data_IF_929913840048
#
_entry.id   IF_929913840048
#
_cell.length_a   1.000
_cell.length_b   1.000
_cell.length_c   1.000
_cell.angle_alpha   90.00
_cell.angle_beta   90.00
_cell.angle_gamma   90.00
#
_symmetry.space_group_name_H-M   'P 1'
#
loop_
_entity.id
_entity.type
_entity.pdbx_description
1 polymer ?
#
# COMPACT_ATOMS: atom_id res chain seq x y z
N UNK A 1 61.67 3.86 -4.78
CA UNK A 1 62.11 5.17 -4.70
C UNK A 1 62.09 5.64 -5.96
N UNK A 2 62.04 6.39 -7.02
CA UNK A 2 60.67 6.55 -7.37
C UNK A 2 60.70 6.44 -8.87
N UNK A 3 60.92 5.59 -10.02
CA UNK A 3 61.20 5.25 -11.34
C UNK A 3 59.84 5.91 -12.20
N UNK A 4 60.20 6.92 -12.71
CA UNK A 4 58.80 7.12 -13.59
C UNK A 4 59.10 6.90 -15.04
N UNK A 5 57.77 7.27 -15.63
CA UNK A 5 57.64 6.86 -17.33
C UNK A 5 56.33 7.55 -17.63
N UNK A 6 55.92 8.70 -18.29
CA UNK A 6 55.26 9.03 -19.49
C UNK A 6 54.44 8.30 -20.03
N UNK A 7 52.77 7.74 -19.85
CA UNK A 7 52.21 7.43 -21.24
C UNK A 7 50.89 8.04 -20.83
N UNK A 8 50.24 8.69 -21.99
CA UNK A 8 49.55 9.01 -23.23
C UNK A 8 48.16 8.62 -22.70
N UNK A 9 47.20 10.28 -22.75
CA UNK A 9 46.20 10.10 -23.10
C UNK A 9 45.89 9.52 -24.91
N UNK A 10 44.93 8.31 -24.86
CA UNK A 10 44.17 8.03 -26.13
C UNK A 10 45.17 6.60 -25.90
N UNK A 11 43.53 5.70 -25.84
CA UNK A 11 43.19 4.30 -26.30
C UNK A 11 42.23 3.36 -25.49
N UNK A 12 41.19 3.33 -24.98
CA UNK A 12 40.19 2.98 -25.40
C UNK A 12 38.82 2.95 -25.92
N UNK A 13 39.25 3.06 -27.45
CA UNK A 13 37.85 3.63 -28.14
C UNK A 13 38.22 1.51 -28.93
N UNK A 14 37.35 0.02 -28.83
CA UNK A 14 37.48 -1.22 -29.27
C UNK A 14 37.71 -1.77 -28.11
N UNK A 15 36.30 -2.47 -27.80
CA UNK A 15 35.89 -3.81 -27.77
C UNK A 15 34.69 -3.91 -27.07
N UNK A 16 33.43 -3.84 -27.93
CA UNK A 16 32.30 -4.33 -28.28
C UNK A 16 32.20 -6.20 -28.37
N UNK A 17 32.10 -6.82 -28.05
CA UNK A 17 31.59 -8.06 -28.31
C UNK A 17 30.46 -7.84 -28.55
N UNK A 18 30.07 -8.15 -30.19
CA UNK A 18 28.90 -8.64 -30.50
C UNK A 18 29.30 -9.90 -30.17
N UNK A 19 27.65 -10.18 -29.48
CA UNK A 19 27.10 -10.97 -29.05
C UNK A 19 25.44 -10.63 -29.33
N UNK A 20 25.20 -11.21 -31.10
CA UNK A 20 23.71 -11.43 -31.05
C UNK A 20 23.67 -12.52 -30.48
N UNK A 21 22.63 -13.43 -29.87
CA UNK A 21 21.85 -14.32 -29.35
C UNK A 21 20.59 -13.86 -29.04
N UNK A 22 19.74 -13.67 -30.12
CA UNK A 22 18.97 -14.26 -30.81
C UNK A 22 18.64 -15.66 -29.72
N UNK A 23 17.38 -15.98 -28.98
CA UNK A 23 17.21 -17.31 -28.24
C UNK A 23 15.87 -16.90 -27.82
N UNK A 24 15.14 -16.93 -27.48
CA UNK A 24 13.52 -17.30 -26.63
C UNK A 24 14.09 -17.59 -25.33
N UNK A 25 13.37 -16.68 -24.06
CA UNK A 25 12.59 -17.24 -23.34
C UNK A 25 13.28 -15.97 -22.02
N UNK A 26 11.95 -15.67 -21.52
CA UNK A 26 12.09 -14.39 -20.31
C UNK A 26 12.52 -15.25 -19.17
N UNK A 27 13.86 -14.89 -18.58
CA UNK A 27 14.06 -15.35 -17.00
C UNK A 27 15.18 -14.75 -17.44
N UNK A 28 15.80 -13.85 -16.41
CA UNK A 28 17.15 -13.41 -16.18
C UNK A 28 17.62 -11.73 -15.65
N UNK A 29 17.07 -11.73 -14.50
CA UNK A 29 17.07 -10.54 -13.37
C UNK A 29 18.88 -10.38 -13.64
N UNK A 30 19.16 -9.13 -14.43
CA UNK A 30 21.00 -8.74 -14.54
C UNK A 30 20.78 -7.13 -13.80
N UNK A 31 20.90 -6.65 -12.91
CA UNK A 31 21.35 -5.92 -12.12
C UNK A 31 22.30 -5.22 -12.57
N UNK A 32 22.66 -4.38 -13.74
CA UNK A 32 23.32 -3.55 -13.92
C UNK A 32 23.78 -2.79 -12.41
N UNK A 33 24.52 -3.16 -11.88
CA UNK A 33 25.11 -1.73 -10.73
C UNK A 33 26.09 -1.31 -11.54
N UNK A 34 26.25 0.33 -12.45
CA UNK A 34 27.02 0.75 -12.75
C UNK A 34 27.35 2.02 -11.09
N UNK A 35 28.79 1.31 -10.86
CA UNK A 35 29.02 2.31 -9.71
C UNK A 35 29.31 3.61 -9.99
N UNK A 36 28.55 4.74 -9.53
CA UNK A 36 29.46 6.10 -9.80
C UNK A 36 29.47 6.47 -8.82
N UNK A 37 30.53 6.84 -7.94
CA UNK A 37 30.60 7.72 -7.07
C UNK A 37 30.29 9.33 -6.72
N UNK A 38 29.91 9.87 -7.99
CA UNK A 38 29.89 11.13 -7.86
C UNK A 38 28.68 11.85 -8.33
N UNK A 39 27.43 11.21 -7.65
CA UNK A 39 26.27 11.66 -8.48
C UNK A 39 25.61 11.65 -7.17
N UNK A 40 24.71 12.70 -6.26
CA UNK A 40 23.64 12.66 -5.34
C UNK A 40 22.39 12.55 -6.15
N UNK A 41 21.82 11.93 -6.77
CA UNK A 41 20.80 10.73 -7.59
C UNK A 41 20.31 10.25 -6.37
N UNK A 42 19.14 10.32 -5.79
CA UNK A 42 18.30 9.06 -4.84
C UNK A 42 17.97 8.19 -6.07
N UNK A 43 18.22 7.53 -6.45
CA UNK A 43 17.96 6.15 -7.26
C UNK A 43 17.12 5.44 -5.92
N UNK A 44 15.72 5.99 -5.78
CA UNK A 44 14.96 5.62 -5.08
C UNK A 44 14.54 4.37 -5.26
N UNK A 45 14.67 3.11 -5.46
CA UNK A 45 14.00 1.78 -5.79
C UNK A 45 12.85 1.57 -6.10
N UNK A 46 12.51 2.27 -7.11
CA UNK A 46 10.96 2.24 -7.11
C UNK A 46 10.87 0.95 -8.50
N UNK A 47 11.85 -0.13 -8.38
CA UNK A 47 11.76 -1.35 -9.13
C UNK A 47 11.76 -2.65 -8.60
N UNK A 48 11.63 -2.89 -6.99
CA UNK A 48 12.04 -3.87 -6.18
C UNK A 48 10.48 -3.64 -5.34
N UNK A 49 9.95 -3.08 -5.25
CA UNK A 49 8.31 -2.89 -4.71
C UNK A 49 7.15 -3.64 -5.46
N UNK A 50 7.68 -4.38 -6.41
CA UNK A 50 6.73 -5.19 -6.81
C UNK A 50 6.62 -6.33 -6.79
N UNK A 51 7.45 -7.44 -6.06
CA UNK A 51 7.53 -8.68 -5.24
C UNK A 51 6.44 -8.57 -4.66
N UNK A 52 5.51 -9.43 -4.52
CA UNK A 52 4.31 -9.98 -4.20
C UNK A 52 4.61 -9.73 -2.65
N UNK A 53 4.18 -8.60 -1.96
CA UNK A 53 3.70 -8.43 -0.58
C UNK A 53 2.72 -8.48 -0.65
N UNK A 54 2.10 -9.38 0.89
CA UNK A 54 0.80 -9.63 0.96
C UNK A 54 0.04 -7.99 0.75
N UNK A 55 -1.40 -8.14 -0.06
CA UNK A 55 -1.81 -6.88 -0.13
C UNK A 55 -1.95 -5.80 1.40
N UNK A 56 -1.60 -6.77 3.04
CA UNK A 56 -1.95 -6.32 3.72
C UNK A 56 -0.81 -5.87 4.22
N UNK A 57 0.87 -5.74 3.61
CA UNK A 57 1.86 -4.99 3.58
C UNK A 57 1.66 -3.59 3.41
N UNK A 58 0.96 -3.77 2.12
CA UNK A 58 0.64 -1.82 1.63
C UNK A 58 -0.36 -1.05 2.59
N UNK A 59 -1.32 -1.97 3.13
CA UNK A 59 -1.95 -1.89 4.94
C UNK A 59 -1.47 -1.42 5.36
N UNK A 60 -0.19 -1.37 6.33
CA UNK A 60 0.46 -1.38 7.26
C UNK A 60 1.32 -0.61 7.10
N UNK A 61 2.34 -0.39 5.53
CA UNK A 61 3.14 0.47 5.24
C UNK A 61 2.26 2.28 4.81
N UNK A 62 1.20 2.11 4.79
CA UNK A 62 -0.35 3.16 3.91
C UNK A 62 -0.26 4.07 5.02
N UNK A 63 0.71 4.27 6.14
CA UNK A 63 0.46 4.86 7.23
C UNK A 63 -0.32 4.65 8.60
N UNK A 64 0.23 4.19 9.30
CA UNK A 64 0.29 3.57 10.78
C UNK A 64 -0.98 4.20 11.12
N UNK A 65 -1.32 5.75 11.09
CA UNK A 65 -2.17 6.65 12.11
C UNK A 65 -3.51 5.96 11.91
N UNK A 66 -3.65 5.44 10.26
CA UNK A 66 -4.97 5.58 9.37
C UNK A 66 -5.40 4.31 9.45
N UNK A 67 -4.81 2.80 9.66
CA UNK A 67 -4.95 1.61 9.69
C UNK A 67 -5.27 1.57 11.21
N UNK A 68 -4.94 1.78 11.87
CA UNK A 68 -4.58 1.81 13.49
C UNK A 68 -6.57 2.19 14.11
N UNK A 69 -7.07 2.95 13.78
CA UNK A 69 -8.60 3.23 14.31
C UNK A 69 -9.18 2.04 13.30
N UNK A 70 -9.05 2.10 11.90
CA UNK A 70 -9.78 0.97 11.19
C UNK A 70 -9.80 -0.57 11.96
N UNK A 71 -7.97 -0.86 12.32
CA UNK A 71 -8.60 -2.27 13.12
C UNK A 71 -9.27 -2.38 14.41
N UNK A 72 -9.34 -1.04 15.11
CA UNK A 72 -10.06 -1.06 16.79
C UNK A 72 -11.43 -1.11 16.42
N UNK A 73 -12.11 -0.41 15.16
CA UNK A 73 -13.04 -0.98 14.95
C UNK A 73 -13.82 -2.17 14.12
N UNK A 74 -12.45 -2.43 13.62
CA UNK A 74 -13.37 -3.70 13.18
C UNK A 74 -13.22 -5.08 14.23
N UNK A 75 -12.29 -4.90 15.47
CA UNK A 75 -12.02 -6.09 16.25
C UNK A 75 -13.64 -5.35 17.64
N UNK A 76 -13.85 -4.08 17.45
CA UNK A 76 -15.01 -3.98 18.18
C UNK A 76 -16.13 -4.59 17.33
N UNK A 77 -16.37 -4.42 16.36
CA UNK A 77 -17.60 -5.38 15.14
C UNK A 77 -17.58 -6.65 15.74
N UNK A 78 -16.42 -7.49 15.50
CA UNK A 78 -16.39 -8.76 15.73
C UNK A 78 -17.08 -8.59 17.38
N UNK A 79 -16.30 -8.52 18.15
CA UNK A 79 -17.00 -8.08 19.95
C UNK A 79 -18.19 -8.26 19.77
N UNK A 80 -18.64 -6.84 19.37
CA UNK A 80 -20.08 -6.36 19.64
C UNK A 80 -20.98 -7.83 18.71
N UNK A 81 -20.75 -8.09 17.87
CA UNK A 81 -21.37 -9.11 16.97
C UNK A 81 -21.19 -10.61 17.30
N UNK A 82 -20.14 -11.19 18.11
CA UNK A 82 -20.35 -11.98 18.88
C UNK A 82 -21.23 -12.16 20.22
N UNK A 83 -21.49 -10.81 20.90
CA UNK A 83 -21.60 -10.56 21.96
C UNK A 83 -23.37 -10.51 21.80
N UNK A 84 -23.89 -10.40 20.70
CA UNK A 84 -25.24 -10.23 19.61
C UNK A 84 -25.64 -11.62 19.29
N UNK A 85 -24.58 -12.37 19.02
CA UNK A 85 -25.08 -13.95 19.26
C UNK A 85 -25.35 -14.47 20.78
N UNK A 86 -24.54 -14.41 21.26
CA UNK A 86 -24.17 -15.14 22.82
C UNK A 86 -25.67 -14.85 23.76
N UNK A 87 -26.17 -13.77 23.28
CA UNK A 87 -27.56 -12.80 24.30
C UNK A 87 -28.50 -13.29 23.24
N UNK A 88 -29.19 -13.80 24.11
CA UNK A 88 -30.96 -13.62 23.42
C UNK A 88 -31.76 -12.27 24.23
N UNK A 89 -33.06 -11.89 23.31
CA UNK A 89 -33.68 -10.99 23.85
C UNK A 89 -32.97 -9.36 23.52
N UNK A 90 -33.46 -8.45 24.71
CA UNK A 90 -33.65 -7.13 24.49
C UNK A 90 -32.38 -6.59 24.23
N UNK A 91 -31.23 -7.52 25.00
CA UNK A 91 -29.96 -7.48 25.45
C UNK A 91 -28.71 -7.37 23.67
N UNK A 92 -29.50 -8.53 23.00
CA UNK A 92 -29.04 -8.92 21.63
C UNK A 92 -29.22 -7.83 20.40
N UNK A 93 -30.47 -7.03 21.14
CA UNK A 93 -30.79 -5.77 19.96
C UNK A 93 -29.94 -4.83 20.17
N UNK A 94 -29.38 -4.27 20.98
CA UNK A 94 -28.28 -2.99 21.28
C UNK A 94 -27.30 -3.68 20.99
N UNK A 95 -26.60 -4.71 20.94
CA UNK A 95 -25.06 -5.14 20.20
C UNK A 95 -25.74 -4.88 18.70
N UNK A 96 -26.36 -5.58 18.42
CA UNK A 96 -26.56 -5.45 16.92
C UNK A 96 -26.55 -3.84 15.94
N UNK A 97 -27.30 -3.09 16.97
CA UNK A 97 -27.37 -1.44 16.71
C UNK A 97 -25.80 -0.91 16.89
N UNK A 98 -25.25 -1.32 17.94
CA UNK A 98 -23.80 -1.34 18.01
C UNK A 98 -22.92 -1.15 16.82
N UNK A 99 -23.32 -2.96 16.63
CA UNK A 99 -22.12 -3.70 15.50
C UNK A 99 -22.44 -2.41 14.38
N UNK A 100 -23.48 -1.60 13.96
CA UNK A 100 -24.10 -0.86 12.94
C UNK A 100 -23.34 0.22 13.04
N UNK A 101 -23.54 0.69 13.87
CA UNK A 101 -23.14 2.07 13.95
C UNK A 101 -21.66 1.91 14.34
N UNK A 102 -20.71 1.36 14.40
CA UNK A 102 -19.51 1.45 14.63
C UNK A 102 -18.80 0.60 13.39
N UNK A 103 -19.68 -0.27 12.13
CA UNK A 103 -19.26 0.00 11.28
C UNK A 103 -19.35 1.36 10.01
N UNK A 104 -20.62 1.52 10.60
CA UNK A 104 -21.24 3.02 9.58
C UNK A 104 -19.77 4.01 10.45
N UNK A 105 -18.90 3.99 11.46
CA UNK A 105 -18.52 4.92 11.93
C UNK A 105 -16.75 4.17 11.06
N UNK A 106 -16.35 3.58 10.90
CA UNK A 106 -15.70 2.68 9.84
C UNK A 106 -15.52 2.93 8.61
N UNK A 107 -16.81 2.63 8.17
CA UNK A 107 -17.02 3.53 6.78
C UNK A 107 -16.57 5.01 6.73
N UNK A 108 -16.94 5.70 7.28
CA UNK A 108 -16.71 7.18 7.09
C UNK A 108 -15.21 7.83 7.34
N UNK A 109 -14.70 6.41 8.25
CA UNK A 109 -13.52 6.85 9.12
C UNK A 109 -12.53 6.45 7.70
N UNK A 110 -12.99 5.31 6.87
CA UNK A 110 -12.29 5.16 5.50
C UNK A 110 -12.43 6.58 4.32
N UNK A 111 -13.51 6.72 4.15
CA UNK A 111 -13.67 7.94 3.56
C UNK A 111 -12.63 9.02 3.92
N UNK A 112 -12.71 9.31 5.18
CA UNK A 112 -11.78 10.48 5.81
C UNK A 112 -10.20 10.10 5.63
N UNK A 113 -10.03 8.63 5.87
CA UNK A 113 -8.50 8.47 4.93
C UNK A 113 -8.31 8.76 4.04
N UNK A 114 -9.14 8.22 3.26
CA UNK A 114 -8.93 8.70 1.51
C UNK A 114 -8.76 10.42 1.30
N UNK A 115 -9.46 11.03 2.08
CA UNK A 115 -9.17 12.36 1.91
C UNK A 115 -7.80 12.80 2.67
N UNK A 116 -7.61 12.74 3.20
CA UNK A 116 -6.34 12.91 4.19
C UNK A 116 -5.16 11.92 2.89
N UNK A 117 -5.40 10.90 2.51
CA UNK A 117 -4.04 10.36 1.69
C UNK A 117 -4.16 11.16 0.30
N UNK A 118 -5.19 11.61 -0.12
CA UNK A 118 -5.29 12.95 -1.55
C UNK A 118 -4.57 13.96 -1.30
N UNK A 119 -4.64 14.54 0.09
CA UNK A 119 -4.15 15.73 0.50
C UNK A 119 -2.70 15.65 0.63
N UNK A 120 -2.09 14.34 1.00
CA UNK A 120 -0.53 14.70 0.93
C UNK A 120 -0.28 14.11 -0.20
N UNK A 121 -0.86 13.28 -0.56
CA UNK A 121 -0.23 13.25 -2.60
C UNK A 121 -0.35 14.35 -3.14
N UNK A 122 -1.08 15.21 -3.02
CA UNK A 122 -1.19 16.40 -3.74
C UNK A 122 0.10 17.37 -3.14
N UNK A 123 0.30 16.95 -2.05
CA UNK A 123 1.21 18.17 -1.28
C UNK A 123 2.75 17.66 -1.14
N UNK A 124 2.61 16.07 -2.05
CA UNK A 124 3.82 15.57 -2.17
C UNK A 124 4.57 16.26 -3.94
N UNK A 125 3.11 16.51 -4.40
CA UNK A 125 3.71 16.49 -5.94
C UNK A 125 3.46 17.98 -6.22
N UNK A 126 2.93 19.07 -5.57
CA UNK A 126 3.53 20.32 -5.58
C UNK A 126 4.97 20.63 -5.31
N UNK A 127 5.44 20.00 -4.22
CA UNK A 127 6.97 20.14 -3.83
C UNK A 127 7.51 19.38 -5.33
N UNK A 128 7.04 18.48 -6.02
CA UNK A 128 8.50 17.67 -6.71
C UNK A 128 8.26 18.68 -8.23
N UNK A 129 7.26 19.09 -8.56
CA UNK A 129 6.55 19.85 -10.04
C UNK A 129 6.65 18.92 -10.83
N UNK A 130 7.85 18.35 -11.41
CA UNK A 130 7.17 17.69 -12.36
C UNK A 130 7.00 16.13 -12.26
N UNK A 131 6.18 15.62 -12.48
CA UNK A 131 5.41 14.58 -11.88
C UNK A 131 5.38 13.31 -13.00
N UNK A 132 5.85 12.15 -13.13
CA UNK A 132 5.21 10.75 -13.90
C UNK A 132 3.72 10.46 -13.86
N UNK A 133 2.73 10.39 -14.95
CA UNK A 133 1.49 10.01 -15.16
C UNK A 133 1.76 8.56 -13.57
N UNK A 134 2.64 7.74 -13.79
CA UNK A 134 3.32 6.64 -13.03
C UNK A 134 2.87 6.59 -11.53
N UNK A 135 3.47 8.12 -10.72
CA UNK A 135 3.58 8.72 -9.63
C UNK A 135 2.30 8.70 -8.99
N UNK A 136 1.27 9.37 -10.14
CA UNK A 136 -0.05 9.97 -9.66
C UNK A 136 -0.96 8.66 -9.20
N UNK A 137 -0.65 8.16 -10.60
CA UNK A 137 -1.11 6.30 -10.60
C UNK A 137 -1.41 5.69 -9.28
N UNK A 138 0.09 5.71 -8.69
CA UNK A 138 0.71 4.81 -7.88
C UNK A 138 -0.20 5.53 -6.21
N UNK A 139 -0.41 6.57 -6.05
CA UNK A 139 -1.09 7.44 -5.15
C UNK A 139 -2.54 7.75 -4.97
N UNK A 140 -2.92 7.32 -6.52
CA UNK A 140 -4.64 7.07 -6.16
C UNK A 140 -4.69 5.99 -5.85
N UNK A 141 -4.31 4.98 -6.44
CA UNK A 141 -4.45 3.27 -6.37
C UNK A 141 -4.07 3.01 -4.50
N UNK A 142 -2.93 3.90 -3.85
CA UNK A 142 -3.36 3.90 -2.60
C UNK A 142 -4.25 4.25 -1.64
N UNK A 143 -4.81 5.65 -2.00
CA UNK A 143 -5.84 6.11 -1.70
C UNK A 143 -7.10 5.07 -1.15
N UNK A 144 -7.27 3.79 -1.91
CA UNK A 144 -8.72 3.65 -2.72
C UNK A 144 -8.64 2.71 -1.78
N UNK A 145 -7.18 2.33 -0.93
CA UNK A 145 -7.44 1.11 0.07
C UNK A 145 -8.14 1.44 1.29
N UNK A 146 -7.95 2.94 1.79
CA UNK A 146 -8.57 3.20 2.83
C UNK A 146 -9.91 3.01 2.75
N UNK A 147 -10.91 3.59 1.95
CA UNK A 147 -12.40 3.15 1.87
C UNK A 147 -13.24 1.89 0.74
N UNK A 148 -11.77 0.81 0.78
CA UNK A 148 -11.76 -0.78 0.54
C UNK A 148 -12.25 -1.19 1.97
N UNK A 149 -11.36 -0.86 2.90
CA UNK A 149 -11.21 -1.62 4.02
C UNK A 149 -12.90 -1.00 5.00
N UNK A 150 -12.77 0.37 4.98
CA UNK A 150 -13.70 1.05 5.33
C UNK A 150 -15.18 0.25 4.86
N UNK A 151 -15.44 -0.03 3.80
CA UNK A 151 -16.66 -0.52 3.10
C UNK A 151 -16.53 -1.99 3.71
N UNK A 152 -15.71 -2.32 3.52
CA UNK A 152 -15.94 -4.18 3.96
C UNK A 152 -16.26 -4.39 5.28
N UNK A 153 -15.69 -3.20 6.55
CA UNK A 153 -15.51 -3.72 7.97
C UNK A 153 -17.45 -3.49 7.79
N UNK A 154 -18.00 -2.21 6.85
CA UNK A 154 -19.37 -2.19 6.95
C UNK A 154 -20.33 -2.99 6.76
N UNK A 155 -19.79 -3.56 5.15
CA UNK A 155 -20.45 -4.84 5.01
C UNK A 155 -20.73 -5.78 5.52
N UNK A 156 -19.88 -6.37 6.71
CA UNK A 156 -19.58 -6.88 7.46
C UNK A 156 -20.23 -6.87 8.76
N UNK A 157 -20.38 -5.36 9.40
CA UNK A 157 -21.34 -5.10 10.36
C UNK A 157 -22.82 -5.26 10.12
N UNK A 158 -22.75 -4.81 8.94
CA UNK A 158 -24.73 -4.92 8.05
C UNK A 158 -24.68 -6.38 8.08
N UNK A 159 -24.26 -7.55 7.00
CA UNK A 159 -23.96 -8.97 6.95
C UNK A 159 -24.05 -9.67 9.13
N UNK A 160 -23.47 -8.84 9.70
CA UNK A 160 -23.94 -9.91 10.78
C UNK A 160 -25.10 -9.18 11.87
N UNK A 161 -25.61 -7.79 11.85
CA UNK A 161 -26.52 -7.71 11.82
C UNK A 161 -27.83 -8.42 11.66
N UNK A 162 -27.86 -8.23 10.39
CA UNK A 162 -29.12 -9.20 9.29
C UNK A 162 -29.29 -10.38 9.88
N UNK A 163 -27.97 -11.48 9.97
CA UNK A 163 -27.63 -12.49 10.79
C UNK A 163 -28.07 -12.78 12.32
N UNK A 164 -27.70 -11.81 13.04
CA UNK A 164 -28.09 -11.98 14.10
C UNK A 164 -29.86 -11.97 14.64
N UNK A 165 -30.61 -11.03 13.80
CA UNK A 165 -31.87 -10.59 13.29
C UNK A 165 -32.41 -11.65 13.08
N UNK A 166 -31.62 -12.68 12.16
CA UNK A 166 -32.40 -13.40 11.32
C UNK A 166 -32.34 -14.89 12.25
N UNK A 167 -31.57 -14.98 13.42
CA UNK A 167 -31.72 -16.19 14.35
C UNK A 167 -32.77 -16.25 15.52
N UNK A 168 -32.36 -14.83 15.93
CA UNK A 168 -33.41 -13.79 17.05
C UNK A 168 -35.19 -14.18 17.14
N UNK A 169 -35.47 -14.67 15.38
CA UNK A 169 -37.14 -15.61 15.23
C UNK A 169 -37.52 -16.52 15.67
#
# INVERSE_FOLDING_TARGET
>A
MVIGIRLHEQAIHRSLPNRSLSGSHPSKCLIFVLANPDSTVATIDIQLVSRQRPMFELLVQGNLTFTVPLVIAALAVVGAAIMAFVHNGESAQWYGELTFQIGLFAFVFGLFSQAISLYQMMGAIERVGAVSPALVAGGLKLSMIGPAMGIGIFAIAVLLRLAARSFSR
#
